data_IF_981448404802
#
_entry.id   IF_981448404802
#
_cell.length_a   1.000
_cell.length_b   1.000
_cell.length_c   1.000
_cell.angle_alpha   90.00
_cell.angle_beta   90.00
_cell.angle_gamma   90.00
#
_symmetry.space_group_name_H-M   'P 1'
#
loop_
_entity.id
_entity.type
_entity.pdbx_description
1 polymer ?
#
# COMPACT_ATOMS: atom_id res chain seq x y z
N UNK A 1 -5.17 -1.66 17.49
CA UNK A 1 -4.44 -0.17 17.08
C UNK A 1 -2.69 -1.07 17.01
N UNK A 2 -2.44 -0.59 15.86
CA UNK A 2 -0.83 -1.25 15.20
C UNK A 2 0.06 0.45 15.80
N UNK A 3 1.30 -0.04 16.68
CA UNK A 3 2.32 1.03 16.64
C UNK A 3 3.35 0.84 16.85
N UNK A 4 4.08 1.58 15.71
CA UNK A 4 5.57 1.35 15.41
C UNK A 4 6.47 1.94 16.21
N UNK A 5 7.85 1.38 16.74
CA UNK A 5 8.50 1.66 17.37
C UNK A 5 9.21 2.29 15.97
N UNK A 6 9.52 3.81 15.83
CA UNK A 6 10.27 4.79 14.89
C UNK A 6 10.97 4.80 15.13
N UNK A 7 11.45 4.72 17.06
CA UNK A 7 12.82 5.05 17.38
C UNK A 7 13.87 4.26 17.69
N UNK A 8 13.80 3.25 17.47
CA UNK A 8 14.00 1.65 17.90
C UNK A 8 14.71 1.35 19.74
N UNK A 9 13.33 2.32 20.42
CA UNK A 9 13.50 2.12 22.04
C UNK A 9 13.30 0.74 22.08
N UNK A 10 12.52 -0.55 21.65
CA UNK A 10 12.45 -1.34 21.84
C UNK A 10 13.42 -2.54 21.68
N UNK A 11 14.31 -2.29 21.32
CA UNK A 11 16.01 -3.26 21.44
C UNK A 11 15.11 -4.28 20.22
N UNK A 12 14.36 -4.58 19.38
CA UNK A 12 13.74 -5.28 18.44
C UNK A 12 14.03 -5.21 17.07
N UNK A 13 14.11 -6.21 16.68
CA UNK A 13 14.77 -6.41 15.18
C UNK A 13 13.27 -5.82 14.04
N UNK A 14 13.75 -4.57 13.21
CA UNK A 14 12.31 -4.68 12.54
C UNK A 14 12.16 -5.85 11.54
N UNK A 15 10.48 -5.92 11.90
CA UNK A 15 9.40 -7.02 11.05
C UNK A 15 8.98 -6.48 9.96
N UNK A 16 8.96 -5.40 9.53
CA UNK A 16 7.78 -4.91 8.35
C UNK A 16 8.40 -3.67 8.13
N UNK A 17 8.27 -2.90 6.61
CA UNK A 17 8.46 -1.83 5.85
C UNK A 17 6.94 -1.23 6.47
N UNK A 18 6.79 0.19 6.90
CA UNK A 18 5.62 0.77 7.09
C UNK A 18 5.44 1.26 5.64
N UNK A 19 4.50 1.69 5.19
CA UNK A 19 4.25 3.00 3.79
C UNK A 19 3.74 3.56 4.98
N UNK A 20 4.11 4.76 4.59
CA UNK A 20 3.99 6.28 4.95
C UNK A 20 3.11 7.19 4.36
N UNK A 21 3.34 7.40 2.79
CA UNK A 21 3.07 7.77 2.00
C UNK A 21 2.63 6.87 0.15
N UNK A 22 1.75 7.89 -0.63
CA UNK A 22 1.40 6.74 -1.96
C UNK A 22 1.17 7.79 -2.84
N UNK A 23 1.97 8.04 -4.12
CA UNK A 23 1.21 8.83 -5.33
C UNK A 23 -0.05 7.80 -5.57
N UNK A 24 -1.46 8.90 -5.13
CA UNK A 24 -2.34 8.67 -5.70
C UNK A 24 -2.88 8.80 -6.62
N UNK A 25 -2.36 9.25 -7.34
CA UNK A 25 -2.74 9.73 -9.15
C UNK A 25 -2.08 8.19 -9.76
N UNK A 26 -1.04 7.79 -9.63
CA UNK A 26 -0.64 6.48 -9.90
C UNK A 26 -0.76 5.27 -9.23
N UNK A 27 -1.74 5.22 -8.16
CA UNK A 27 -2.19 4.31 -7.55
C UNK A 27 -3.89 3.85 -8.14
N UNK A 28 -4.46 5.02 -8.62
CA UNK A 28 -5.98 4.87 -9.24
C UNK A 28 -5.75 5.00 -10.97
N UNK A 29 -4.63 5.24 -11.33
CA UNK A 29 -4.36 4.58 -12.84
C UNK A 29 -4.24 3.43 -13.16
N UNK A 30 -3.12 2.70 -12.34
CA UNK A 30 -3.44 1.33 -12.12
C UNK A 30 -4.20 0.47 -12.01
N UNK A 31 -5.07 1.12 -10.88
CA UNK A 31 -6.13 0.31 -10.35
C UNK A 31 -7.66 0.19 -11.18
N UNK A 32 -7.87 1.29 -11.91
CA UNK A 32 -8.77 1.67 -13.25
C UNK A 32 -8.26 1.06 -14.45
N UNK A 33 -7.13 0.70 -14.80
CA UNK A 33 -6.89 -0.09 -15.38
C UNK A 33 -6.92 -1.45 -15.32
N UNK A 34 -6.29 -1.99 -14.58
CA UNK A 34 -6.65 -3.44 -14.18
C UNK A 34 -8.64 -3.87 -13.51
N UNK A 35 -9.00 -3.14 -13.52
CA UNK A 35 -10.81 -3.70 -12.75
C UNK A 35 -11.33 -3.05 -14.23
N UNK A 36 -10.92 -1.76 -15.15
CA UNK A 36 -11.83 -1.63 -16.42
C UNK A 36 -11.03 -2.98 -17.39
N UNK A 37 -10.13 -3.61 -17.37
CA UNK A 37 -10.01 -4.49 -18.17
C UNK A 37 -10.70 -5.86 -17.84
N UNK A 38 -10.92 -6.14 -16.62
CA UNK A 38 -12.17 -6.98 -16.18
C UNK A 38 -12.96 -6.81 -16.66
N UNK A 39 -13.67 -5.93 -16.34
CA UNK A 39 -15.24 -5.06 -16.10
C UNK A 39 -15.53 -5.58 -17.78
N UNK A 40 -14.57 -5.08 -18.61
CA UNK A 40 -15.16 -4.89 -20.14
C UNK A 40 -14.53 -6.74 -20.91
N UNK A 41 -14.36 -8.07 -19.95
CA UNK A 41 -14.33 -9.33 -19.85
C UNK A 41 -16.15 -9.93 -19.76
N UNK A 42 -16.21 -9.33 -18.85
CA UNK A 42 -18.18 -9.75 -18.49
C UNK A 42 -18.99 -8.99 -19.12
N UNK A 43 -19.21 -7.76 -19.52
CA UNK A 43 -19.92 -7.51 -20.35
C UNK A 43 -19.93 -7.62 -21.87
#
# INVERSE_FOLDING_TARGET
MTVTDWSGSWCRKPNALIGVGVDPAEFFERLIDRVGRFARRLG
#
